data_IF_310496710143
#
_entry.id   IF_310496710143
#
_cell.length_a   1.000
_cell.length_b   1.000
_cell.length_c   1.000
_cell.angle_alpha   90.00
_cell.angle_beta   90.00
_cell.angle_gamma   90.00
#
_symmetry.space_group_name_H-M   'P 1'
#
loop_
_entity.id
_entity.type
_entity.pdbx_description
1 polymer ?
#
# COMPACT_ATOMS: atom_id res chain seq x y z
N UNK A 1 7.59 -18.37 16.89
CA UNK A 1 7.06 -17.10 16.12
C UNK A 1 7.55 -16.25 15.43
N UNK A 2 6.96 -16.16 14.27
CA UNK A 2 7.09 -15.34 13.30
C UNK A 2 7.05 -13.70 13.26
N UNK A 3 8.33 -13.16 12.52
CA UNK A 3 7.95 -11.64 12.61
C UNK A 3 7.01 -11.43 11.15
N UNK A 4 6.52 -10.24 11.12
CA UNK A 4 5.96 -9.88 10.31
C UNK A 4 6.34 -8.25 10.15
N UNK A 5 7.22 -8.10 8.87
CA UNK A 5 7.72 -6.74 9.27
C UNK A 5 6.51 -5.27 8.49
N UNK A 6 6.44 -4.22 8.58
CA UNK A 6 5.57 -3.86 8.13
C UNK A 6 6.34 -2.10 7.53
N UNK A 7 6.03 -1.76 6.43
CA UNK A 7 6.38 -0.30 6.04
C UNK A 7 5.21 0.93 6.25
N UNK A 8 5.43 1.65 7.09
CA UNK A 8 4.16 2.68 7.32
C UNK A 8 4.87 4.40 6.64
N UNK A 9 4.20 4.80 6.22
CA UNK A 9 4.53 6.12 5.59
C UNK A 9 4.92 7.43 6.68
N UNK A 10 5.86 8.21 6.50
CA UNK A 10 6.31 9.28 7.02
C UNK A 10 5.79 10.54 6.94
N UNK A 11 4.61 10.44 6.50
CA UNK A 11 3.47 11.80 5.87
C UNK A 11 2.93 11.75 7.13
N UNK A 12 2.71 13.09 8.04
CA UNK A 12 1.74 13.22 8.73
C UNK A 12 0.69 12.91 8.59
N UNK A 13 -0.31 12.05 9.99
CA UNK A 13 -1.33 11.76 9.90
C UNK A 13 -1.87 10.77 8.86
N UNK A 14 -0.74 10.48 8.23
CA UNK A 14 -0.91 9.08 6.82
C UNK A 14 -1.36 7.65 7.76
N UNK A 15 -1.88 6.89 7.78
CA UNK A 15 -2.15 5.91 8.19
C UNK A 15 -1.73 4.65 7.35
N UNK A 16 -1.11 5.02 6.01
CA UNK A 16 -0.97 3.79 4.97
C UNK A 16 0.12 2.87 6.02
N UNK A 17 0.54 1.51 5.32
CA UNK A 17 0.82 0.81 5.52
C UNK A 17 1.31 -0.15 4.49
N UNK A 18 1.97 -0.76 4.25
CA UNK A 18 2.38 -2.11 3.39
C UNK A 18 2.78 -3.26 4.62
N UNK A 19 2.24 -4.28 4.87
CA UNK A 19 2.19 -5.38 5.35
C UNK A 19 3.00 -6.74 4.82
N UNK A 20 3.93 -6.68 4.80
CA UNK A 20 5.20 -8.24 4.28
C UNK A 20 4.32 -9.39 5.12
N UNK A 21 5.19 -10.33 4.14
CA UNK A 21 5.01 -11.40 3.82
C UNK A 21 5.89 -12.48 5.80
N UNK A 22 4.81 -12.78 6.38
CA UNK A 22 5.49 -13.56 7.46
C UNK A 22 6.72 -14.70 7.38
N UNK A 23 7.54 -14.14 8.18
CA UNK A 23 9.24 -14.45 8.22
C UNK A 23 9.89 -13.66 6.83
N UNK A 24 9.15 -12.48 5.69
CA UNK A 24 9.73 -12.22 5.17
C UNK A 24 11.19 -11.18 5.13
N UNK A 25 12.41 -11.35 4.68
CA UNK A 25 14.03 -10.88 4.55
C UNK A 25 13.34 -8.98 4.67
N UNK A 26 13.69 -7.74 5.50
CA UNK A 26 13.80 -6.66 5.67
C UNK A 26 13.71 -6.47 3.89
N UNK A 27 14.96 -6.93 3.04
CA UNK A 27 15.24 -6.19 1.63
C UNK A 27 14.08 -7.00 1.01
N UNK A 28 13.66 -8.20 1.10
CA UNK A 28 12.52 -8.74 0.69
C UNK A 28 11.06 -7.76 0.70
N UNK A 29 11.02 -7.43 1.70
CA UNK A 29 9.73 -6.05 2.42
C UNK A 29 10.08 -5.02 1.72
N UNK A 30 11.17 -4.80 1.80
CA UNK A 30 11.51 -3.25 0.77
C UNK A 30 11.19 -3.55 -0.54
N UNK A 31 11.55 -4.14 -1.27
CA UNK A 31 11.51 -4.93 -2.86
C UNK A 31 9.66 -4.93 -2.85
N UNK A 32 9.57 -5.61 -2.27
CA UNK A 32 7.72 -5.74 -1.96
C UNK A 32 6.91 -4.36 -2.02
N UNK A 33 6.99 -3.56 -1.03
CA UNK A 33 6.92 -2.03 -0.77
C UNK A 33 6.92 -1.18 -2.37
N UNK A 34 8.27 -1.23 -2.65
CA UNK A 34 8.43 -0.81 -3.85
C UNK A 34 7.54 -1.04 -5.03
N UNK A 35 7.44 -2.47 -5.35
CA UNK A 35 6.62 -2.88 -6.38
C UNK A 35 4.98 -2.12 -6.20
N UNK A 36 4.84 -2.14 -5.10
CA UNK A 36 3.60 -1.58 -4.51
C UNK A 36 3.35 -0.36 -4.93
N UNK A 37 4.24 0.45 -4.95
CA UNK A 37 4.81 2.20 -5.38
C UNK A 37 4.29 3.03 -4.59
N UNK A 38 5.43 1.98 -3.27
CA UNK A 38 6.05 2.70 -2.28
C UNK A 38 7.26 3.58 -3.11
N UNK A 39 7.61 5.23 -2.44
CA UNK A 39 8.80 5.56 -2.16
C UNK A 39 9.58 5.11 -1.06
N UNK A 40 10.73 4.23 -1.68
CA UNK A 40 11.54 4.08 -0.13
C UNK A 40 12.71 3.95 -0.66
N UNK A 41 13.19 4.43 -1.80
CA UNK A 41 14.52 4.73 -2.71
C UNK A 41 15.83 5.19 -1.57
N UNK A 42 15.50 5.72 -0.47
CA UNK A 42 16.62 6.23 -0.09
C UNK A 42 16.62 5.63 1.48
N UNK A 43 17.67 4.70 1.47
CA UNK A 43 17.58 4.28 3.11
C UNK A 43 18.35 5.37 4.29
N UNK A 44 17.25 4.78 5.26
CA UNK A 44 17.28 5.42 6.10
C UNK A 44 16.90 7.12 6.00
N UNK A 45 15.80 7.29 4.44
CA UNK A 45 14.89 8.38 4.66
C UNK A 45 13.64 8.00 4.91
N UNK A 46 12.30 8.80 4.40
CA UNK A 46 11.53 9.03 4.72
C UNK A 46 10.86 8.25 4.08
N UNK A 47 9.83 7.18 4.11
CA UNK A 47 9.12 6.63 3.72
C UNK A 47 7.46 7.04 3.13
N UNK A 48 7.12 6.82 1.65
CA UNK A 48 5.80 7.50 1.41
C UNK A 48 5.07 6.55 0.48
N UNK A 49 3.97 6.37 0.83
CA UNK A 49 3.13 5.49 0.44
C UNK A 49 2.42 6.16 -1.27
N UNK A 50 2.40 5.15 -2.04
CA UNK A 50 1.95 5.75 -3.00
C UNK A 50 0.76 6.84 -3.23
N UNK A 51 -0.31 6.69 -2.16
CA UNK A 51 -1.06 8.35 -2.68
C UNK A 51 -0.33 9.33 -2.06
N UNK A 52 0.69 9.30 -1.15
CA UNK A 52 1.61 10.70 -0.46
C UNK A 52 2.57 10.85 -1.62
N UNK A 53 3.36 9.79 -2.76
CA UNK A 53 3.93 9.92 -3.01
C UNK A 53 4.16 10.53 -4.66
N UNK A 54 2.23 10.47 -4.48
CA UNK A 54 2.08 11.17 -5.95
C UNK A 54 1.29 12.27 -5.86
N UNK A 55 1.37 12.51 -4.64
CA UNK A 55 0.69 14.36 -4.52
C UNK A 55 -0.72 14.04 -4.09
N UNK A 56 -1.43 13.04 -3.86
CA UNK A 56 -3.11 12.75 -3.75
C UNK A 56 -3.70 13.23 -1.82
N UNK A 57 -2.22 12.99 -1.14
CA UNK A 57 -2.42 12.96 0.59
C UNK A 57 -2.64 11.92 1.26
N UNK A 58 -2.51 12.49 2.28
CA UNK A 58 -2.76 11.32 3.56
C UNK A 58 -3.76 10.07 3.70
N UNK A 59 -3.29 9.30 3.71
CA UNK A 59 -4.46 7.91 3.86
C UNK A 59 -5.33 8.67 5.33
N UNK A 60 -6.51 8.58 5.52
CA UNK A 60 -7.51 9.00 6.35
C UNK A 60 -7.71 7.86 7.23
N UNK A 61 -8.43 7.58 6.22
CA UNK A 61 -9.33 6.24 6.69
C UNK A 61 -8.63 4.60 6.20
N UNK A 62 -8.41 3.82 7.20
CA UNK A 62 -8.17 2.38 6.78
C UNK A 62 -8.91 1.10 6.14
N UNK A 63 -8.70 0.57 5.46
CA UNK A 63 -9.24 -0.81 4.82
C UNK A 63 -8.66 -1.66 4.37
N UNK A 64 -9.25 -2.28 2.95
CA UNK A 64 -8.29 -3.68 2.34
C UNK A 64 -7.25 -3.23 1.11
N UNK A 65 -7.11 -2.07 0.76
CA UNK A 65 -5.91 -1.91 -0.21
C UNK A 65 -4.79 -2.14 0.25
N UNK A 66 -4.05 -3.91 -0.52
CA UNK A 66 -2.85 -4.22 -0.78
C UNK A 66 -1.66 -3.35 -0.92
N UNK A 67 -1.88 -1.95 -1.51
CA UNK A 67 -0.62 -1.32 -1.27
C UNK A 67 -0.88 -0.26 -0.47
N UNK A 68 -2.06 0.13 0.14
CA UNK A 68 -1.62 1.17 0.87
C UNK A 68 -2.52 0.90 2.39
N UNK A 69 -2.87 0.08 2.37
CA UNK A 69 -4.45 -0.47 3.51
C UNK A 69 -5.51 0.70 3.74
N UNK A 70 -5.48 1.41 2.38
CA UNK A 70 -6.84 2.49 2.69
C UNK A 70 -7.74 2.10 1.99
N UNK A 71 -9.08 2.70 2.64
CA UNK A 71 -10.43 1.98 2.09
C UNK A 71 -10.53 2.41 0.63
N UNK A 72 -11.42 0.98 -0.28
CA UNK A 72 -11.53 0.83 -1.12
C UNK A 72 -13.22 1.24 -1.08
N UNK A 73 -13.77 1.48 -2.54
CA UNK A 73 -14.76 1.62 -3.48
C UNK A 73 -15.32 0.84 -4.41
N UNK A 74 -16.24 -0.70 -4.88
CA UNK A 74 -16.90 -0.60 -5.86
C UNK A 74 -17.01 0.28 -7.14
N UNK A 75 -16.83 -0.44 -7.85
CA UNK A 75 -16.47 0.83 -9.11
C UNK A 75 -17.16 -0.72 -10.63
N UNK A 76 -17.24 -0.22 -11.81
CA UNK A 76 -17.71 -1.09 -12.73
C UNK A 76 -17.31 -2.47 -13.32
N UNK A 77 -15.47 -2.01 -13.08
CA UNK A 77 -14.63 -2.72 -13.57
C UNK A 77 -13.59 -3.33 -12.57
N UNK A 78 -14.16 -3.36 -10.91
CA UNK A 78 -13.80 -3.97 -9.73
C UNK A 78 -13.92 -3.13 -8.39
N UNK A 79 -12.62 -3.10 -7.47
CA UNK A 79 -12.73 -2.52 -6.33
C UNK A 79 -11.73 -0.87 -6.31
N UNK A 80 -11.75 -0.02 -6.31
CA UNK A 80 -10.74 1.19 -6.50
C UNK A 80 -10.53 1.23 -5.23
N UNK A 81 -8.88 2.27 -4.79
CA UNK A 81 -8.94 2.46 -3.36
C UNK A 81 -8.78 4.15 -3.51
N UNK A 82 -9.66 4.74 -2.96
CA UNK A 82 -9.93 6.26 -2.38
C UNK A 82 -8.32 7.00 -2.44
N UNK A 83 -7.66 6.31 -1.98
CA UNK A 83 -6.53 7.22 -1.31
C UNK A 83 -5.37 7.12 -2.65
N UNK A 84 -4.75 5.99 -2.90
CA UNK A 84 -4.02 5.63 -4.05
C UNK A 84 -4.37 5.54 -5.34
N UNK A 85 -5.68 5.06 -5.59
CA UNK A 85 -6.49 4.88 -6.98
C UNK A 85 -6.31 3.58 -7.92
N UNK A 86 -5.57 2.41 -6.90
CA UNK A 86 -5.17 1.33 -7.31
C UNK A 86 -6.86 1.11 -7.80
N UNK A 87 -6.96 0.09 -8.26
CA UNK A 87 -7.89 -0.92 -8.98
C UNK A 87 -7.54 -2.46 -9.13
N UNK A 88 -8.07 -3.04 -7.96
CA UNK A 88 -8.23 -4.23 -7.69
C UNK A 88 -9.33 -5.25 -8.61
N UNK A 89 -8.98 -5.38 -9.97
CA UNK A 89 -10.16 -6.04 -11.05
C UNK A 89 -10.68 -6.86 -10.37
N UNK A 90 -12.07 -7.01 -10.63
CA UNK A 90 -13.05 -8.00 -10.13
C UNK A 90 -12.48 -9.16 -10.75
N UNK A 91 -11.71 -10.63 -10.29
CA UNK A 91 -12.11 -11.49 -11.30
C UNK A 91 -13.31 -11.65 -12.39
N UNK A 92 -12.50 -11.56 -13.87
CA UNK A 92 -13.71 -11.89 -14.77
C UNK A 92 -14.22 -13.11 -14.61
N UNK A 93 -15.82 -13.33 -14.19
CA UNK A 93 -16.64 -14.02 -14.39
C UNK A 93 -16.03 -15.63 -15.84
N UNK A 94 -15.31 -16.04 -15.75
CA UNK A 94 -15.10 -16.96 -17.18
C UNK A 94 -16.47 -18.05 -17.33
N UNK A 95 -17.47 -17.12 -18.10
CA UNK A 95 -18.81 -17.81 -18.42
C UNK A 95 -18.13 -18.10 -19.86
#
# INVERSE_FOLDING_TARGET
MTVVLATACDTTECLALHVGLPGASPDFERTAAARAGWDISRPGGPHYCPACSTGRGPVLDLGDCERCHGRRIAVADGERCLACGHLTPCPHDER
#
